data_IF_630020344593
#
_entry.id   IF_630020344593
#
_cell.length_a   1.000
_cell.length_b   1.000
_cell.length_c   1.000
_cell.angle_alpha   90.00
_cell.angle_beta   90.00
_cell.angle_gamma   90.00
#
_symmetry.space_group_name_H-M   'P 1'
#
loop_
_entity.id
_entity.type
_entity.pdbx_description
1 polymer ?
#
# COMPACT_ATOMS: atom_id res chain seq x y z
N UNK A 1 -3.94 -22.92 -0.55
CA UNK A 1 -4.62 -21.88 -1.11
C UNK A 1 -6.28 -21.29 -0.46
N UNK A 2 -6.55 -20.88 0.44
CA UNK A 2 -7.94 -20.63 0.56
C UNK A 2 -8.17 -19.20 -0.18
N UNK A 3 -9.52 -19.03 -0.28
CA UNK A 3 -10.49 -18.07 -1.18
C UNK A 3 -11.81 -18.11 -0.10
N UNK A 4 -11.76 -16.68 0.93
CA UNK A 4 -12.89 -16.61 1.24
C UNK A 4 -13.48 -15.47 1.14
N UNK A 5 -15.27 -16.14 -0.14
CA UNK A 5 -15.99 -15.51 -0.57
C UNK A 5 -17.40 -14.77 0.44
N UNK A 6 -17.21 -13.34 0.88
CA UNK A 6 -18.29 -12.90 2.02
C UNK A 6 -18.88 -11.75 1.57
N UNK A 7 -20.48 -12.00 1.93
CA UNK A 7 -21.24 -10.54 1.82
C UNK A 7 -21.33 -9.37 2.32
N UNK A 8 -21.66 -8.82 2.54
CA UNK A 8 -21.67 -7.22 3.27
C UNK A 8 -22.56 -7.65 4.61
N UNK A 9 -21.72 -7.11 5.45
CA UNK A 9 -22.03 -7.81 7.03
C UNK A 9 -21.47 -8.60 7.76
N UNK A 10 -21.21 -9.95 6.68
CA UNK A 10 -21.23 -11.11 7.13
C UNK A 10 -19.85 -11.57 7.95
N UNK A 11 -19.39 -10.35 8.72
CA UNK A 11 -18.00 -10.43 9.65
C UNK A 11 -16.18 -10.72 8.77
N UNK A 12 -16.53 -11.10 7.71
CA UNK A 12 -15.47 -10.58 6.70
C UNK A 12 -13.80 -10.48 7.84
N UNK A 13 -13.79 -9.39 8.04
CA UNK A 13 -13.01 -8.49 8.61
C UNK A 13 -12.73 -9.42 10.36
N UNK A 14 -13.74 -10.37 10.96
CA UNK A 14 -13.74 -10.88 12.16
C UNK A 14 -13.20 -12.00 11.91
N UNK A 15 -13.47 -12.56 10.98
CA UNK A 15 -12.51 -14.12 10.50
C UNK A 15 -11.06 -13.84 10.55
N UNK A 16 -10.93 -13.11 9.58
CA UNK A 16 -9.71 -12.42 9.01
C UNK A 16 -8.77 -12.36 10.74
N UNK A 17 -9.19 -11.34 11.23
CA UNK A 17 -8.66 -10.94 12.25
C UNK A 17 -7.79 -12.32 13.30
N UNK A 18 -9.29 -12.99 13.61
CA UNK A 18 -9.19 -14.21 14.72
C UNK A 18 -7.95 -15.17 13.70
N UNK A 19 -8.08 -15.68 12.61
CA UNK A 19 -7.44 -16.69 12.27
C UNK A 19 -5.88 -15.92 12.05
N UNK A 20 -5.46 -14.90 12.07
CA UNK A 20 -4.32 -14.27 11.85
C UNK A 20 -3.61 -14.48 13.69
N UNK A 21 -4.84 -14.21 15.16
CA UNK A 21 -4.55 -14.37 16.23
C UNK A 21 -4.32 -15.95 16.43
N UNK A 22 -4.97 -16.62 15.64
CA UNK A 22 -4.73 -18.18 15.71
C UNK A 22 -3.68 -18.60 14.79
N UNK A 23 -3.44 -18.19 13.85
CA UNK A 23 -2.31 -18.84 13.82
C UNK A 23 -0.95 -18.52 14.22
N UNK A 24 -0.53 -17.14 15.26
CA UNK A 24 0.27 -16.78 16.39
C UNK A 24 0.09 -17.72 17.16
N UNK A 25 -1.04 -18.21 17.75
CA UNK A 25 -1.05 -19.18 19.05
C UNK A 25 -0.67 -20.53 19.01
N UNK A 26 -0.71 -21.05 17.08
CA UNK A 26 -0.44 -22.04 16.63
C UNK A 26 0.93 -22.07 16.42
N UNK A 27 1.67 -20.72 16.99
CA UNK A 27 3.38 -20.71 16.50
C UNK A 27 3.80 -20.45 15.76
N UNK A 28 2.86 -19.21 14.66
CA UNK A 28 3.55 -18.87 13.53
C UNK A 28 3.88 -17.73 14.68
N UNK A 29 5.00 -17.07 13.86
CA UNK A 29 5.96 -15.97 14.43
C UNK A 29 5.30 -14.40 13.50
N UNK A 30 4.60 -13.85 14.41
CA UNK A 30 3.88 -12.59 13.86
C UNK A 30 4.90 -11.30 12.72
N UNK A 31 6.28 -11.65 12.47
CA UNK A 31 6.92 -11.46 11.52
C UNK A 31 6.86 -11.97 10.19
N UNK A 32 6.22 -13.81 10.25
CA UNK A 32 6.33 -14.06 9.26
C UNK A 32 4.45 -14.31 8.78
N UNK A 33 3.65 -13.06 9.09
CA UNK A 33 2.34 -12.93 8.58
C UNK A 33 2.37 -11.63 7.79
N UNK A 34 1.36 -11.78 7.06
CA UNK A 34 1.62 -10.74 5.92
C UNK A 34 -0.14 -10.31 5.55
N UNK A 35 -0.39 -9.33 6.41
CA UNK A 35 -1.88 -8.45 5.93
C UNK A 35 -2.07 -7.52 5.26
N UNK A 36 -2.65 -7.10 3.65
CA UNK A 36 -2.84 -6.24 3.09
C UNK A 36 -4.52 -6.17 3.38
N UNK A 37 -5.04 -4.77 3.12
CA UNK A 37 -6.06 -4.16 2.86
C UNK A 37 -6.00 -2.49 1.99
N UNK A 38 -6.42 -2.71 0.67
CA UNK A 38 -6.99 -1.91 0.19
C UNK A 38 -6.63 -0.12 0.64
N UNK A 39 -7.41 0.30 1.84
CA UNK A 39 -7.42 1.60 2.61
C UNK A 39 -6.52 1.83 3.80
N UNK A 40 -6.13 2.78 4.31
CA UNK A 40 -5.38 3.34 5.53
C UNK A 40 -6.80 2.64 6.98
N UNK A 41 -7.31 3.24 6.40
CA UNK A 41 -8.61 2.68 7.32
C UNK A 41 -8.96 1.55 7.91
N UNK A 42 -9.42 0.92 6.79
CA UNK A 42 -9.56 -0.58 7.11
C UNK A 42 -7.95 -1.33 7.89
N UNK A 43 -6.39 -1.04 7.34
CA UNK A 43 -5.42 -1.45 7.57
C UNK A 43 -5.52 -1.25 9.22
N UNK A 44 -5.75 -0.27 9.71
CA UNK A 44 -5.89 0.51 10.92
C UNK A 44 -6.93 -0.26 11.86
N UNK A 45 -7.82 -0.78 11.19
CA UNK A 45 -9.05 -1.06 12.30
C UNK A 45 -8.47 -2.32 12.66
N UNK A 46 -8.23 -2.98 11.69
CA UNK A 46 -7.68 -4.57 11.30
C UNK A 46 -6.66 -4.72 12.38
N UNK A 47 -5.76 -3.51 12.49
CA UNK A 47 -5.11 -3.27 13.74
C UNK A 47 -5.31 -3.58 14.83
N UNK A 48 -6.38 -2.59 14.96
CA UNK A 48 -6.56 -2.35 16.18
C UNK A 48 -7.39 -3.33 16.62
N UNK A 49 -8.08 -4.27 15.75
CA UNK A 49 -8.54 -5.71 16.14
C UNK A 49 -7.48 -6.50 16.52
N UNK A 50 -6.83 -6.70 16.31
CA UNK A 50 -5.66 -7.55 16.37
C UNK A 50 -4.58 -7.84 17.45
N UNK A 51 -5.01 -6.46 17.72
CA UNK A 51 -3.97 -5.44 19.00
C UNK A 51 -4.96 -6.03 20.15
N UNK A 52 -5.95 -5.83 20.23
CA UNK A 52 -7.16 -6.22 21.02
C UNK A 52 -7.01 -7.89 21.26
N UNK A 53 -6.70 -8.50 20.56
CA UNK A 53 -6.51 -10.11 20.28
C UNK A 53 -5.03 -10.74 21.56
N UNK A 54 -4.04 -10.20 20.72
CA UNK A 54 -2.88 -10.75 20.81
C UNK A 54 -1.74 -9.95 21.46
N UNK A 55 -2.49 -8.86 21.95
CA UNK A 55 -1.17 -7.53 22.26
C UNK A 55 -0.36 -6.88 21.66
N UNK A 56 0.72 -6.95 22.49
CA UNK A 56 2.26 -6.54 21.63
C UNK A 56 2.68 -7.17 20.31
N UNK A 57 2.56 -8.33 20.67
CA UNK A 57 2.87 -9.65 19.19
C UNK A 57 2.38 -8.38 17.77
N UNK A 58 1.42 -8.10 17.87
CA UNK A 58 0.72 -7.36 16.66
C UNK A 58 1.80 -6.23 15.99
N UNK A 59 2.74 -5.57 16.58
CA UNK A 59 3.13 -4.22 16.01
C UNK A 59 4.69 -5.15 15.40
N UNK A 60 4.67 -6.65 15.79
CA UNK A 60 6.05 -7.20 14.79
C UNK A 60 4.77 -7.89 13.59
N UNK A 61 4.11 -8.00 13.06
CA UNK A 61 3.03 -8.40 11.95
C UNK A 61 3.67 -7.12 10.75
N UNK A 62 3.53 -7.95 9.59
CA UNK A 62 3.73 -7.05 8.13
C UNK A 62 2.02 -6.98 8.11
N UNK A 63 1.49 -5.22 8.33
CA UNK A 63 0.64 -4.84 8.24
C UNK A 63 -0.13 -4.03 7.44
N UNK A 64 -0.68 -3.58 6.53
CA UNK A 64 -0.65 -1.81 5.84
C UNK A 64 -1.72 -2.32 4.77
N UNK A 65 -1.53 -1.01 3.69
CA UNK A 65 -1.63 -0.87 2.71
C UNK A 65 -1.07 -1.84 1.73
N UNK A 66 -1.51 -1.83 0.39
CA UNK A 66 -0.26 -2.38 -0.82
C UNK A 66 1.02 -0.92 -0.78
N UNK A 67 0.59 -0.10 -0.89
CA UNK A 67 1.70 1.38 -0.84
C UNK A 67 2.78 1.38 0.51
N UNK A 68 1.61 1.39 1.66
CA UNK A 68 2.86 1.31 2.86
C UNK A 68 3.65 -0.39 2.65
N UNK A 69 3.29 -0.95 2.34
CA UNK A 69 4.22 -2.01 2.54
C UNK A 69 5.35 -2.43 1.37
N UNK A 70 4.75 -2.20 -0.32
CA UNK A 70 5.81 -1.41 -0.85
C UNK A 70 6.68 -0.35 -0.60
N UNK A 71 6.69 1.09 0.14
CA UNK A 71 7.56 1.79 0.59
C UNK A 71 8.22 0.76 1.73
N UNK A 72 7.69 0.16 2.36
CA UNK A 72 8.47 -0.44 3.78
C UNK A 72 9.70 -1.39 3.59
N UNK A 73 9.07 -1.98 1.80
CA UNK A 73 10.54 -3.00 1.23
C UNK A 73 11.42 -2.16 0.47
N UNK A 74 10.67 -1.10 -0.14
CA UNK A 74 11.58 -0.10 -0.84
C UNK A 74 12.57 0.93 -0.07
N UNK A 75 12.41 1.41 1.09
CA UNK A 75 12.99 2.05 1.96
C UNK A 75 14.03 1.41 2.75
N UNK A 76 14.08 -0.23 2.66
CA UNK A 76 15.08 -1.02 2.83
C UNK A 76 16.05 -1.44 2.15
N UNK A 77 15.62 -1.66 0.58
CA UNK A 77 16.35 -2.37 -0.13
C UNK A 77 16.18 -2.01 -1.78
N UNK A 78 16.06 -0.25 -1.96
CA UNK A 78 16.13 0.04 -2.89
C UNK A 78 17.35 0.50 -3.68
N UNK A 79 18.50 0.31 -2.46
CA UNK A 79 19.91 0.54 -2.71
C UNK A 79 20.05 -0.45 -3.84
N UNK A 80 19.81 -1.73 -3.87
CA UNK A 80 20.68 -2.76 -4.58
C UNK A 80 19.64 -2.32 -6.55
N UNK A 81 19.05 -1.65 -6.20
CA UNK A 81 18.66 -1.10 -7.66
C UNK A 81 19.23 0.19 -8.20
N UNK A 82 20.42 0.97 -7.41
CA UNK A 82 20.70 2.15 -7.61
C UNK A 82 19.99 3.41 -7.48
N UNK A 83 19.12 3.31 -6.47
CA UNK A 83 18.44 4.52 -6.57
C UNK A 83 18.85 4.70 -4.30
N UNK A 84 18.43 5.74 -3.70
CA UNK A 84 18.96 5.91 -2.49
C UNK A 84 17.71 5.47 -1.55
N UNK A 85 17.51 5.32 -0.36
CA UNK A 85 16.86 4.80 0.52
C UNK A 85 15.65 5.86 1.01
N UNK A 86 16.44 7.17 1.12
CA UNK A 86 15.62 8.59 0.92
C UNK A 86 14.83 9.19 0.15
N UNK A 87 14.45 8.65 -0.91
CA UNK A 87 13.49 8.69 -1.99
C UNK A 87 12.59 9.67 -1.83
N UNK A 88 11.65 10.51 -2.08
CA UNK A 88 10.68 11.62 -2.53
C UNK A 88 9.39 10.54 -2.69
N UNK A 89 8.24 10.36 -2.18
CA UNK A 89 6.76 10.03 -2.73
C UNK A 89 5.87 11.36 -3.09
N UNK A 90 5.98 11.65 -4.59
CA UNK A 90 5.25 12.61 -4.81
C UNK A 90 3.77 12.52 -4.69
N UNK A 91 3.71 13.86 -4.58
CA UNK A 91 1.82 13.42 -4.44
C UNK A 91 1.23 13.86 -5.52
N UNK A 92 -0.12 13.93 -5.68
CA UNK A 92 -0.73 14.44 -7.23
C UNK A 92 -0.19 16.35 -7.52
N UNK A 93 -0.17 16.80 -6.63
CA UNK A 93 0.19 18.22 -6.72
C UNK A 93 1.34 18.48 -7.50
N UNK A 94 2.83 17.36 -6.72
CA UNK A 94 4.15 17.46 -7.17
C UNK A 94 4.20 16.98 -8.82
N UNK A 95 3.22 15.65 -8.87
CA UNK A 95 3.22 15.44 -10.52
C UNK A 95 2.61 15.92 -11.28
N UNK A 96 2.11 16.80 -10.91
CA UNK A 96 1.36 17.93 -11.83
C UNK A 96 2.31 19.07 -12.14
N UNK A 97 3.30 19.57 -11.54
CA UNK A 97 4.18 20.27 -11.67
C UNK A 97 4.77 19.62 -12.66
N UNK A 98 5.48 18.70 -12.07
CA UNK A 98 6.87 17.88 -12.90
C UNK A 98 6.12 17.81 -14.43
N UNK A 99 5.17 16.98 -14.76
CA UNK A 99 4.73 17.45 -16.21
C UNK A 99 4.02 18.58 -16.74
N UNK A 100 3.68 19.43 -16.18
CA UNK A 100 4.28 21.09 -16.80
C UNK A 100 5.24 20.98 -17.29
N UNK A 101 6.52 21.42 -16.45
CA UNK A 101 7.47 21.48 -16.18
C UNK A 101 8.06 20.94 -18.10
N UNK A 102 7.93 19.38 -18.28
CA UNK A 102 7.92 18.72 -19.07
C UNK A 102 7.35 18.84 -20.18
N UNK A 103 6.27 19.50 -20.13
CA UNK A 103 5.50 19.81 -21.44
C UNK A 103 5.68 20.99 -21.92
N UNK A 104 6.41 21.68 -21.23
CA UNK A 104 6.88 23.05 -21.36
C UNK A 104 8.29 22.76 -22.41
N UNK A 105 8.97 22.02 -21.68
CA UNK A 105 10.32 21.56 -22.43
C UNK A 105 10.86 20.98 -23.47
N UNK A 106 9.62 19.72 -23.82
CA UNK A 106 9.24 19.31 -24.80
C UNK A 106 8.68 20.53 -26.00
N UNK A 107 7.84 21.44 -25.77
CA UNK A 107 7.29 22.69 -26.50
C UNK A 107 5.76 21.67 -27.18
N UNK A 108 5.10 21.14 -26.40
CA UNK A 108 3.94 20.89 -26.97
C UNK A 108 2.77 21.31 -25.89
N UNK A 109 2.32 21.61 -27.37
CA UNK A 109 0.36 22.40 -27.05
C UNK A 109 -0.23 21.66 -26.00
N UNK A 110 -0.46 22.77 -25.10
CA UNK A 110 -0.79 22.62 -23.61
C UNK A 110 -2.90 22.07 -23.99
N UNK A 111 -3.29 22.82 -25.09
CA UNK A 111 -4.57 22.09 -25.43
C UNK A 111 -4.94 20.98 -25.70
N UNK A 112 -3.68 20.62 -26.38
CA UNK A 112 -3.83 18.91 -26.81
C UNK A 112 -3.56 17.96 -26.05
N UNK A 113 -2.49 18.29 -25.28
CA UNK A 113 -1.79 17.17 -24.41
C UNK A 113 -1.97 18.16 -22.63
N UNK A 114 -2.83 17.69 -21.98
CA UNK A 114 -3.69 18.53 -20.85
C UNK A 114 -2.44 18.00 -19.56
N UNK A 115 -2.30 18.37 -18.60
CA UNK A 115 -1.14 18.02 -17.34
C UNK A 115 -1.96 16.60 -16.58
N UNK A 116 -3.34 16.90 -16.57
CA UNK A 116 -4.38 15.69 -16.21
C UNK A 116 -3.97 14.69 -17.35
N UNK A 117 -4.71 14.85 -18.79
CA UNK A 117 -4.51 13.63 -19.37
C UNK A 117 -3.40 12.82 -19.70
N UNK A 118 -2.08 13.92 -19.97
CA UNK A 118 -1.15 13.02 -19.66
C UNK A 118 -0.90 12.19 -18.28
N UNK A 119 -0.71 12.40 -17.30
CA UNK A 119 -1.21 11.99 -16.14
C UNK A 119 -1.84 10.49 -16.26
N UNK A 120 -3.17 11.03 -16.38
CA UNK A 120 -3.92 9.47 -16.53
C UNK A 120 -3.77 8.49 -17.47
N UNK A 121 -2.90 8.91 -18.52
CA UNK A 121 -2.25 8.08 -19.37
C UNK A 121 -0.94 7.16 -19.22
N UNK A 122 0.52 7.52 -18.46
CA UNK A 122 1.28 7.34 -17.34
C UNK A 122 0.78 6.53 -16.52
N UNK A 123 -0.69 6.80 -15.52
CA UNK A 123 -1.29 6.19 -14.93
C UNK A 123 -1.28 4.83 -15.34
N UNK A 124 -2.22 4.87 -16.34
CA UNK A 124 -2.37 3.39 -16.72
C UNK A 124 -1.64 2.51 -17.32
N UNK A 125 -0.62 3.37 -17.75
CA UNK A 125 0.87 2.67 -18.35
C UNK A 125 1.36 1.77 -17.11
N UNK A 126 1.40 2.56 -15.94
CA UNK A 126 1.83 1.59 -14.66
C UNK A 126 1.05 0.52 -14.63
N UNK A 127 0.04 0.10 -14.78
CA UNK A 127 -0.91 -1.50 -14.33
C UNK A 127 -0.36 -2.33 -15.88
#
# INVERSE_FOLDING_TARGET
>A
PCLVIAGAGSGKTKVLTHKIAYDIESGIKPWNILAITFTNKAANEMKERIEKLIGDAAKDLWMGTFHSICVRILRRYIDRIGYKTDFVIFDTSDQKTLIKECLKTLKVDDKIFTDRGVLSEISNGKK
#
